data_IF_555847120737
#
_entry.id   IF_555847120737
#
_cell.length_a   1.000
_cell.length_b   1.000
_cell.length_c   1.000
_cell.angle_alpha   90.00
_cell.angle_beta   90.00
_cell.angle_gamma   90.00
#
_symmetry.space_group_name_H-M   'P 1'
#
loop_
_entity.id
_entity.type
_entity.pdbx_description
1 polymer ?
#
# COMPACT_ATOMS: atom_id res chain seq x y z
N UNK A 1 -20.36 36.58 -25.54
CA UNK A 1 -20.70 35.47 -25.87
C UNK A 1 -19.79 34.69 -27.17
N UNK A 2 -18.91 33.62 -26.05
CA UNK A 2 -17.87 33.59 -26.86
C UNK A 2 -17.02 32.42 -26.02
N UNK A 3 -17.90 31.20 -25.40
CA UNK A 3 -17.49 30.34 -24.68
C UNK A 3 -16.81 29.64 -25.85
N UNK A 4 -15.14 29.10 -25.22
CA UNK A 4 -14.24 28.79 -25.93
C UNK A 4 -14.43 27.09 -25.94
N UNK A 5 -14.21 26.50 -26.93
CA UNK A 5 -14.07 25.31 -26.75
C UNK A 5 -12.84 24.35 -27.09
N UNK A 6 -11.87 24.49 -26.13
CA UNK A 6 -10.68 23.49 -26.20
C UNK A 6 -11.11 23.06 -25.81
N UNK A 7 -11.38 21.95 -26.85
CA UNK A 7 -11.30 20.00 -26.48
C UNK A 7 -10.04 19.82 -26.86
N UNK A 8 -9.14 19.26 -26.14
CA UNK A 8 -7.73 18.83 -26.36
C UNK A 8 -8.10 17.47 -26.68
N UNK A 9 -7.76 17.21 -27.81
CA UNK A 9 -7.76 15.83 -28.49
C UNK A 9 -6.62 15.48 -28.35
N UNK A 10 -6.68 13.62 -27.65
CA UNK A 10 -5.74 13.09 -27.48
C UNK A 10 -5.16 13.09 -28.50
N UNK A 11 -3.75 12.93 -28.53
CA UNK A 11 -2.98 12.73 -29.62
C UNK A 11 -2.29 11.21 -29.77
N UNK A 12 -2.63 10.68 -30.91
CA UNK A 12 -2.31 8.94 -31.12
C UNK A 12 -0.98 8.72 -31.00
N UNK A 13 0.28 10.02 -31.53
CA UNK A 13 1.03 9.73 -31.06
C UNK A 13 2.24 9.45 -29.74
N UNK A 14 1.41 9.25 -29.06
CA UNK A 14 1.85 9.12 -27.62
C UNK A 14 2.87 7.64 -27.75
N UNK A 15 3.96 7.93 -27.61
CA UNK A 15 4.43 6.47 -27.39
C UNK A 15 4.07 5.79 -25.87
N UNK A 16 3.51 4.77 -26.27
CA UNK A 16 3.34 3.44 -25.42
C UNK A 16 4.68 2.86 -24.94
N UNK A 17 4.69 3.31 -23.45
CA UNK A 17 5.48 3.54 -22.61
C UNK A 17 5.45 1.12 -22.54
N UNK A 18 6.14 0.12 -22.95
CA UNK A 18 5.55 -1.12 -22.18
C UNK A 18 5.69 -1.38 -20.94
N UNK A 19 4.75 -2.03 -20.27
CA UNK A 19 5.20 -2.72 -19.04
C UNK A 19 6.69 -3.05 -19.12
N UNK A 20 7.75 -2.85 -18.17
CA UNK A 20 9.23 -3.41 -18.22
C UNK A 20 8.65 -5.25 -17.93
N UNK A 21 9.79 -6.35 -18.66
CA UNK A 21 9.52 -7.34 -18.37
C UNK A 21 9.47 -7.90 -16.81
N UNK A 22 8.76 -9.13 -16.30
CA UNK A 22 8.55 -9.19 -14.81
C UNK A 22 9.75 -9.35 -14.67
N UNK A 23 10.30 -9.15 -12.96
CA UNK A 23 11.66 -9.35 -12.24
C UNK A 23 11.18 -10.72 -11.56
N UNK A 24 12.62 -11.68 -11.95
CA UNK A 24 13.07 -12.85 -10.92
C UNK A 24 12.63 -12.41 -9.65
N UNK A 25 12.98 -13.15 -8.22
CA UNK A 25 13.11 -12.98 -7.06
C UNK A 25 14.41 -12.04 -6.83
N UNK A 26 15.45 -12.71 -6.95
CA UNK A 26 16.75 -12.29 -7.32
C UNK A 26 17.25 -10.88 -7.65
N UNK A 27 16.58 -10.45 -9.02
CA UNK A 27 16.34 -9.18 -9.26
C UNK A 27 15.72 -8.30 -8.40
N UNK A 28 14.69 -8.61 -7.99
CA UNK A 28 14.11 -7.77 -7.11
C UNK A 28 14.78 -7.61 -5.77
N UNK A 29 15.51 -8.79 -5.44
CA UNK A 29 15.83 -8.00 -4.23
C UNK A 29 17.15 -7.25 -4.32
N UNK A 30 18.16 -7.84 -5.32
CA UNK A 30 18.95 -6.98 -5.74
C UNK A 30 18.76 -5.50 -5.75
N UNK A 31 17.87 -5.26 -6.75
CA UNK A 31 17.31 -4.29 -6.88
C UNK A 31 16.74 -2.89 -5.82
N UNK A 32 15.97 -3.87 -5.03
CA UNK A 32 15.25 -3.05 -4.30
C UNK A 32 16.12 -2.94 -2.88
N UNK A 33 17.11 -3.68 -2.26
CA UNK A 33 17.86 -3.62 -1.36
C UNK A 33 19.48 -2.10 -2.14
N UNK A 34 19.09 -1.82 -3.09
CA UNK A 34 19.99 -0.43 -3.26
C UNK A 34 19.35 0.49 -2.95
N UNK A 35 17.71 0.75 -2.45
CA UNK A 35 17.10 1.99 -1.94
C UNK A 35 17.12 1.47 -0.80
N UNK A 36 17.84 2.41 0.34
CA UNK A 36 17.81 2.18 2.15
C UNK A 36 16.55 2.61 2.11
N UNK A 37 16.27 3.47 1.59
CA UNK A 37 14.76 4.49 1.89
C UNK A 37 13.60 3.48 1.63
N UNK A 38 13.58 2.52 0.50
CA UNK A 38 12.42 1.62 0.30
C UNK A 38 12.34 0.98 1.21
N UNK A 39 13.66 0.10 1.73
CA UNK A 39 13.79 -0.82 2.55
C UNK A 39 13.35 -0.72 3.98
N UNK A 40 14.41 0.91 4.24
CA UNK A 40 13.53 1.22 5.51
C UNK A 40 12.09 1.26 6.09
N UNK A 41 11.20 1.83 5.44
CA UNK A 41 9.97 2.53 4.94
C UNK A 41 8.81 1.14 4.83
N UNK A 42 9.65 -0.35 3.96
CA UNK A 42 9.10 -1.72 4.79
C UNK A 42 9.03 -1.76 5.63
N UNK A 43 10.08 -1.88 5.98
CA UNK A 43 10.61 -2.29 7.02
C UNK A 43 9.62 -1.73 8.54
N UNK A 44 9.18 -0.64 8.50
CA UNK A 44 8.82 0.30 9.35
C UNK A 44 7.15 -0.19 9.14
N UNK A 45 6.93 -0.17 7.88
CA UNK A 45 5.31 -0.71 8.07
C UNK A 45 4.97 -2.37 8.43
N UNK A 46 5.64 -2.89 8.31
CA UNK A 46 5.55 -3.92 8.87
C UNK A 46 5.46 -4.21 10.01
N UNK A 47 6.22 -3.75 10.96
CA UNK A 47 5.95 -3.17 12.43
C UNK A 47 5.08 -2.77 12.51
N UNK A 48 4.45 -1.39 12.18
CA UNK A 48 3.31 -0.60 12.88
C UNK A 48 2.00 -1.54 12.51
N UNK A 49 2.18 -2.21 11.45
CA UNK A 49 0.97 -3.14 11.20
C UNK A 49 1.16 -4.05 12.11
N UNK A 50 1.94 -4.42 12.39
CA UNK A 50 1.68 -5.64 13.60
C UNK A 50 1.54 -4.96 14.97
N UNK A 51 2.08 -4.24 15.16
CA UNK A 51 1.50 -3.88 16.67
C UNK A 51 -0.16 -2.74 16.86
N UNK A 52 -0.66 -2.63 15.10
CA UNK A 52 -2.00 -2.20 14.78
C UNK A 52 -2.99 -3.70 15.36
N UNK A 53 -2.04 -4.57 14.30
CA UNK A 53 -3.19 -6.16 14.75
C UNK A 53 -3.25 -6.28 16.57
N UNK A 54 -1.78 -6.52 16.93
CA UNK A 54 -2.02 -6.74 18.39
C UNK A 54 -3.25 -5.54 19.28
N UNK A 55 -2.65 -4.33 18.89
CA UNK A 55 -3.79 -3.29 19.42
C UNK A 55 -5.63 -4.00 19.14
N UNK A 56 -5.68 -4.30 18.32
CA UNK A 56 -6.92 -4.72 17.62
C UNK A 56 -7.36 -6.24 18.09
N UNK A 57 -6.55 -7.32 18.41
CA UNK A 57 -6.69 -8.46 19.28
C UNK A 57 -7.25 -7.91 20.27
N UNK A 58 -6.22 -7.24 21.45
CA UNK A 58 -6.41 -6.61 22.52
C UNK A 58 -7.85 -5.96 22.86
N UNK A 59 -8.56 -5.25 21.56
CA UNK A 59 -9.57 -4.76 22.08
C UNK A 59 -10.38 -5.60 21.97
N UNK A 60 -10.60 -6.40 20.90
CA UNK A 60 -11.59 -7.58 20.69
C UNK A 60 -11.51 -8.11 21.95
N UNK A 61 -10.31 -8.93 22.57
CA UNK A 61 -10.58 -9.99 23.74
C UNK A 61 -11.32 -9.20 25.03
N UNK A 62 -11.08 -7.90 25.04
CA UNK A 62 -11.69 -6.85 26.27
C UNK A 62 -12.89 -6.72 25.99
N UNK A 63 -13.63 -6.17 24.73
CA UNK A 63 -15.10 -6.42 24.36
C UNK A 63 -15.49 -7.90 24.72
N UNK A 64 -14.96 -9.00 24.24
CA UNK A 64 -15.28 -10.66 24.34
C UNK A 64 -15.39 -10.47 26.04
N UNK A 65 -14.53 -10.53 26.78
CA UNK A 65 -14.52 -10.50 28.31
C UNK A 65 -15.74 -9.45 28.81
N UNK A 66 -15.88 -8.27 28.04
CA UNK A 66 -16.87 -7.28 28.64
C UNK A 66 -18.47 -8.40 28.83
N UNK A 67 -18.31 -8.73 27.43
CA UNK A 67 -19.40 -9.83 27.02
C UNK A 67 -19.97 -11.30 28.26
N UNK A 68 -19.13 -11.92 28.67
CA UNK A 68 -18.94 -12.84 29.23
C UNK A 68 -19.30 -12.44 30.67
N UNK A 69 -19.01 -11.10 31.27
CA UNK A 69 -18.68 -10.27 32.60
C UNK A 69 -20.77 -10.09 33.02
N UNK A 70 -21.08 -9.69 32.07
CA UNK A 70 -22.32 -9.27 32.18
C UNK A 70 -23.91 -10.29 31.73
N UNK A 71 -23.28 -11.17 31.49
CA UNK A 71 -24.41 -12.42 31.64
C UNK A 71 -24.47 -13.53 32.57
N UNK A 72 -24.31 -12.47 33.67
CA UNK A 72 -24.44 -14.14 34.92
C UNK A 72 -25.04 -12.60 36.12
#
# INVERSE_FOLDING_TARGET
MFFSQHISTLNPDVQVDYRPSPLNEAEFYWQHNLDAIAVDKLAEGIRFFAQDHEKLQNKMKNELQGLLYHKT
#
